data_IF_764628945106
#
_entry.id   IF_764628945106
#
_cell.length_a   1.000
_cell.length_b   1.000
_cell.length_c   1.000
_cell.angle_alpha   90.00
_cell.angle_beta   90.00
_cell.angle_gamma   90.00
#
_symmetry.space_group_name_H-M   'P 1'
#
loop_
_entity.id
_entity.type
_entity.pdbx_description
1 polymer ?
#
# COMPACT_ATOMS: atom_id res chain seq x y z
N UNK A 1 3.85 23.91 -8.74
CA UNK A 1 5.51 22.47 -8.74
C UNK A 1 4.54 21.78 -7.86
N UNK A 2 4.64 20.53 -8.33
CA UNK A 2 3.84 19.43 -6.97
C UNK A 2 5.00 19.36 -5.76
N UNK A 3 4.80 18.40 -4.95
CA UNK A 3 5.22 18.35 -3.41
C UNK A 3 6.40 17.14 -3.85
N UNK A 4 6.19 16.61 -4.79
CA UNK A 4 6.98 15.24 -4.91
C UNK A 4 7.71 15.39 -6.54
N UNK A 5 7.72 16.79 -7.31
CA UNK A 5 8.81 16.69 -8.25
C UNK A 5 9.50 16.37 -8.42
N UNK A 6 9.88 14.92 -9.83
CA UNK A 6 11.34 14.73 -9.71
C UNK A 6 11.39 13.27 -9.05
N UNK A 7 10.49 13.08 -7.55
CA UNK A 7 10.26 12.00 -6.98
C UNK A 7 9.95 10.80 -7.80
N UNK A 8 10.62 9.50 -7.32
CA UNK A 8 10.23 8.35 -7.83
C UNK A 8 8.89 7.03 -6.74
N UNK A 9 8.25 7.02 -7.33
CA UNK A 9 7.29 6.36 -6.46
C UNK A 9 7.18 4.73 -6.39
N UNK A 10 7.18 3.60 -5.94
CA UNK A 10 6.66 2.70 -6.33
C UNK A 10 5.07 2.47 -5.73
N UNK A 11 4.06 1.93 -5.92
CA UNK A 11 2.88 1.75 -5.42
C UNK A 11 2.62 0.32 -5.83
N UNK A 12 2.58 -0.57 -4.71
CA UNK A 12 1.98 -2.04 -5.23
C UNK A 12 0.31 -2.17 -4.97
N UNK A 13 -0.21 -3.09 -5.81
CA UNK A 13 -1.62 -3.20 -5.94
C UNK A 13 -2.45 -1.69 -6.50
N UNK A 14 -1.80 -1.17 -7.53
CA UNK A 14 -1.87 0.13 -7.73
C UNK A 14 -2.84 0.25 -9.39
N UNK A 15 -3.29 -0.84 -10.03
CA UNK A 15 -4.18 -1.11 -10.67
C UNK A 15 -5.89 -0.47 -10.54
N UNK A 16 -6.05 -0.41 -9.22
CA UNK A 16 -7.68 -0.48 -9.09
C UNK A 16 -7.34 0.23 -7.10
N UNK A 17 -8.79 0.89 -6.82
CA UNK A 17 -9.41 0.71 -5.82
C UNK A 17 -7.91 2.59 -4.95
N UNK A 18 -7.69 1.95 -4.06
CA UNK A 18 -6.81 2.66 -2.87
C UNK A 18 -5.43 2.74 -3.83
N UNK A 19 -5.01 1.37 -4.16
CA UNK A 19 -3.81 1.34 -4.91
C UNK A 19 -4.03 2.32 -6.11
N UNK A 20 -4.66 2.53 -6.94
CA UNK A 20 -5.00 3.68 -8.02
C UNK A 20 -5.13 5.02 -7.47
N UNK A 21 -6.10 5.56 -6.78
CA UNK A 21 -6.27 6.84 -6.15
C UNK A 21 -4.42 7.36 -5.65
N UNK A 22 -3.59 6.17 -4.89
CA UNK A 22 -2.48 6.83 -4.59
C UNK A 22 -1.87 6.92 -5.53
N UNK A 23 -1.41 6.29 -6.24
CA UNK A 23 -0.91 6.26 -7.73
C UNK A 23 -1.32 7.35 -8.54
N UNK A 24 -2.78 7.88 -8.55
CA UNK A 24 -2.63 8.65 -9.34
C UNK A 24 -2.64 10.23 -8.41
N UNK A 25 -2.57 10.27 -6.96
CA UNK A 25 -2.44 11.61 -6.21
C UNK A 25 -0.79 11.63 -6.37
N UNK A 26 0.14 10.57 -6.58
CA UNK A 26 1.52 10.92 -6.23
C UNK A 26 2.47 11.79 -7.44
N UNK A 27 1.42 10.72 -8.66
CA UNK A 27 1.67 11.52 -9.64
C UNK A 27 1.30 12.84 -10.02
N UNK A 28 0.23 13.06 -9.61
CA UNK A 28 -0.49 14.85 -9.78
C UNK A 28 0.48 15.55 -8.72
N UNK A 29 1.39 15.05 -7.96
CA UNK A 29 1.93 16.01 -7.29
C UNK A 29 3.49 16.00 -7.48
N UNK A 30 3.45 15.56 -9.18
CA UNK A 30 4.85 15.55 -10.07
C UNK A 30 5.77 14.11 -9.75
N UNK A 31 5.25 13.13 -9.00
CA UNK A 31 6.30 11.68 -8.86
C UNK A 31 5.95 11.37 -10.31
N UNK A 32 7.11 10.57 -10.47
CA UNK A 32 7.00 9.53 -11.72
C UNK A 32 6.69 8.10 -10.77
N UNK A 33 5.66 7.37 -10.95
CA UNK A 33 5.32 6.31 -10.55
C UNK A 33 5.59 4.95 -11.44
N UNK A 34 5.89 3.61 -10.61
CA UNK A 34 5.72 2.68 -10.91
C UNK A 34 4.62 1.89 -10.25
N UNK A 35 3.68 1.15 -11.41
CA UNK A 35 2.18 1.24 -11.01
C UNK A 35 2.28 -0.47 -11.18
N UNK A 36 2.22 -1.21 -10.09
CA UNK A 36 1.81 -2.42 -9.83
C UNK A 36 1.34 -2.95 -9.53
N UNK A 37 0.14 -4.03 -10.52
CA UNK A 37 -0.89 -4.59 -10.25
C UNK A 37 -0.47 -5.96 -10.44
N UNK A 38 -1.54 -7.37 -9.94
CA UNK A 38 -1.22 -8.52 -9.98
C UNK A 38 -2.02 -8.93 -11.84
N UNK A 39 -2.72 -8.01 -12.09
CA UNK A 39 -3.26 -8.09 -13.39
C UNK A 39 -2.83 -7.06 -14.24
N UNK A 40 -2.20 -7.46 -15.78
CA UNK A 40 -1.45 -6.39 -16.32
C UNK A 40 -2.39 -5.37 -16.55
N UNK A 41 -3.73 -5.74 -17.39
CA UNK A 41 -4.47 -4.64 -17.75
C UNK A 41 -4.83 -3.59 -16.80
N UNK A 42 -5.05 -3.76 -15.51
CA UNK A 42 -5.66 -2.97 -14.75
C UNK A 42 -4.09 -1.84 -14.77
N UNK A 43 -3.13 -2.26 -14.57
CA UNK A 43 -1.95 -1.65 -14.47
C UNK A 43 -1.22 -0.60 -15.34
N UNK A 44 -1.58 -1.46 -16.88
CA UNK A 44 -1.70 -0.92 -18.24
C UNK A 44 -2.54 0.65 -18.04
N UNK A 45 -3.81 0.27 -17.51
CA UNK A 45 -4.78 1.59 -17.35
C UNK A 45 -3.94 2.77 -16.69
N UNK A 46 -3.70 2.13 -15.71
CA UNK A 46 -3.56 3.66 -14.87
C UNK A 46 -1.89 4.30 -15.30
N UNK A 47 -0.98 3.64 -15.88
CA UNK A 47 -0.50 3.82 -16.96
C UNK A 47 -0.51 4.69 -17.38
N UNK A 48 -1.76 4.96 -18.06
CA UNK A 48 -2.24 5.20 -19.73
C UNK A 48 -2.35 6.64 -18.94
N UNK A 49 -3.47 5.93 -17.48
CA UNK A 49 -4.07 7.44 -17.32
C UNK A 49 -3.02 8.99 -16.70
N UNK A 50 -2.14 8.41 -15.89
CA UNK A 50 -1.00 9.22 -15.38
C UNK A 50 -0.38 9.97 -16.86
N UNK A 51 0.20 8.71 -18.16
CA UNK A 51 0.94 9.22 -18.83
C UNK A 51 0.04 10.03 -20.01
N UNK A 52 -1.22 10.27 -19.61
CA UNK A 52 -1.94 11.35 -20.77
C UNK A 52 -1.54 13.14 -20.81
N UNK A 53 -1.35 12.80 -19.60
CA UNK A 53 -0.67 14.31 -19.43
C UNK A 53 1.11 14.63 -20.10
N UNK A 54 1.75 15.86 -19.69
CA UNK A 54 3.01 16.18 -20.08
C UNK A 54 3.93 15.13 -19.89
N UNK A 55 4.13 14.18 -20.46
CA UNK A 55 5.21 13.37 -20.64
C UNK A 55 4.88 12.24 -19.69
N UNK A 56 5.79 11.16 -19.68
CA UNK A 56 5.78 10.05 -19.40
C UNK A 56 6.01 9.91 -18.25
N UNK A 57 5.00 9.57 -16.72
CA UNK A 57 5.10 9.74 -15.65
C UNK A 57 4.82 8.28 -14.90
N UNK A 58 4.79 7.63 -15.60
CA UNK A 58 4.09 5.63 -15.17
C UNK A 58 4.79 5.21 -16.03
N UNK A 59 5.16 3.71 -15.36
CA UNK A 59 5.56 2.82 -15.96
C UNK A 59 4.80 1.68 -15.17
N UNK A 60 4.24 0.74 -16.00
CA UNK A 60 3.87 -0.67 -15.71
C UNK A 60 4.60 -1.65 -15.27
N UNK A 61 4.29 -2.22 -14.19
CA UNK A 61 4.92 -3.41 -13.95
C UNK A 61 3.94 -4.45 -13.37
N UNK A 62 3.16 -5.41 -13.92
CA UNK A 62 2.34 -6.11 -13.41
C UNK A 62 3.09 -7.50 -13.06
N UNK A 63 2.52 -8.18 -11.86
CA UNK A 63 2.97 -9.72 -11.44
C UNK A 63 2.61 -9.73 -9.86
N UNK A 64 2.73 -10.56 -9.38
CA UNK A 64 2.43 -11.55 -7.99
C UNK A 64 3.68 -10.69 -7.06
N UNK A 65 3.42 -9.90 -6.17
CA UNK A 65 3.90 -9.67 -5.12
C UNK A 65 4.59 -10.57 -4.34
N UNK A 66 3.66 -11.78 -4.26
CA UNK A 66 3.83 -12.60 -3.18
C UNK A 66 5.60 -14.05 -3.57
N UNK A 67 6.24 -13.21 -4.73
CA UNK A 67 6.61 -14.43 -5.74
C UNK A 67 8.57 -14.00 -4.72
N UNK A 68 9.25 -14.63 -4.66
CA UNK A 68 10.40 -14.44 -3.81
C UNK A 68 11.30 -13.55 -4.18
N UNK A 69 11.51 -13.16 -5.50
CA UNK A 69 12.30 -12.31 -6.18
C UNK A 69 11.70 -11.05 -6.75
N UNK A 70 10.26 -11.05 -6.85
CA UNK A 70 9.58 -9.76 -7.11
C UNK A 70 9.48 -8.83 -6.34
N UNK A 71 10.13 -8.55 -5.38
CA UNK A 71 11.15 -7.26 -4.70
C UNK A 71 12.27 -7.24 -5.31
N UNK A 72 12.98 -7.52 -5.39
CA UNK A 72 14.18 -7.17 -6.03
C UNK A 72 14.01 -6.58 -7.45
N UNK A 73 13.28 -7.73 -8.41
CA UNK A 73 12.79 -7.01 -9.76
C UNK A 73 12.41 -5.42 -9.43
N UNK A 74 11.34 -5.56 -9.52
CA UNK A 74 10.13 -4.51 -8.56
C UNK A 74 11.32 -2.90 -8.40
N UNK A 75 11.94 -3.48 -7.65
CA UNK A 75 13.15 -2.26 -7.25
C UNK A 75 13.66 -1.89 -8.64
N UNK A 76 14.37 -2.77 -9.56
CA UNK A 76 15.02 -2.69 -10.08
C UNK A 76 14.34 -2.07 -11.43
N UNK A 77 13.39 -2.40 -11.43
CA UNK A 77 12.54 -1.38 -12.71
C UNK A 77 12.30 0.06 -12.39
N UNK A 78 12.17 0.23 -11.24
CA UNK A 78 12.23 2.15 -10.73
C UNK A 78 13.78 2.82 -11.10
N UNK A 79 14.64 1.82 -10.90
CA UNK A 79 15.93 2.43 -11.25
C UNK A 79 15.94 2.33 -12.36
N UNK A 80 16.04 1.42 -13.13
CA UNK A 80 15.63 1.19 -14.62
C UNK A 80 15.43 2.61 -15.45
N UNK A 81 14.13 2.43 -15.32
CA UNK A 81 13.16 3.34 -15.62
C UNK A 81 13.45 4.72 -15.07
N UNK A 82 13.61 5.09 -13.73
CA UNK A 82 13.79 6.61 -13.72
C UNK A 82 14.40 6.81 -13.00
N UNK A 83 15.86 5.99 -12.72
CA UNK A 83 17.14 6.32 -12.05
C UNK A 83 17.15 6.44 -10.57
N UNK A 84 16.12 6.23 -9.93
CA UNK A 84 16.05 5.79 -8.50
C UNK A 84 14.33 5.45 -8.07
N UNK A 85 14.43 5.57 -6.31
CA UNK A 85 13.86 5.17 -5.63
C UNK A 85 13.47 5.88 -4.30
N UNK A 86 12.30 7.29 -4.39
CA UNK A 86 12.23 8.22 -3.40
C UNK A 86 10.91 7.75 -2.27
N UNK A 87 9.50 6.77 -2.66
CA UNK A 87 8.82 6.66 -2.18
C UNK A 87 8.40 5.06 -2.42
N UNK A 88 8.05 4.38 -1.15
CA UNK A 88 7.55 3.22 -1.19
C UNK A 88 6.13 2.53 -0.73
N UNK A 89 5.29 2.93 -1.45
CA UNK A 89 3.75 2.32 -0.70
C UNK A 89 3.53 1.28 -0.91
N UNK A 90 3.61 0.13 0.41
CA UNK A 90 3.16 -0.98 0.04
C UNK A 90 1.67 -1.50 0.31
N UNK A 91 0.93 -1.56 -0.54
CA UNK A 91 -0.99 -1.21 -0.27
C UNK A 91 -1.10 -2.86 -0.87
N UNK A 92 -0.25 -3.43 -1.59
CA UNK A 92 -1.34 -4.32 -2.61
C UNK A 92 -1.90 -5.87 -1.26
N UNK A 93 -3.13 -6.48 -1.71
CA UNK A 93 -3.46 -7.18 -0.97
C UNK A 93 -5.09 -7.44 -1.32
N UNK A 94 -6.09 -8.36 -0.47
CA UNK A 94 -6.89 -9.02 -1.02
C UNK A 94 -7.43 -9.30 0.81
N UNK A 95 -8.88 -9.78 0.59
CA UNK A 95 -9.48 -10.24 2.42
C UNK A 95 -9.67 -12.01 2.00
N UNK A 96 -9.37 -12.72 2.77
CA UNK A 96 -10.16 -13.68 2.45
C UNK A 96 -10.64 -14.25 4.32
N UNK A 97 -11.77 -14.09 4.28
CA UNK A 97 -12.68 -14.08 5.31
C UNK A 97 -13.16 -15.83 6.02
N UNK A 98 -12.74 -15.54 7.02
CA UNK A 98 -13.63 -17.33 7.34
C UNK A 98 -13.36 -17.01 9.42
N UNK A 99 -14.34 -17.64 10.01
CA UNK A 99 -14.60 -18.34 11.30
C UNK A 99 -13.36 -18.91 11.60
N UNK A 100 -12.74 -18.61 13.08
CA UNK A 100 -11.10 -19.69 12.68
C UNK A 100 -11.24 -20.66 13.09
N UNK A 101 -12.66 -21.63 13.56
CA UNK A 101 -12.83 -23.11 13.69
C UNK A 101 -12.89 -23.29 12.20
N UNK A 102 -13.28 -22.48 11.11
CA UNK A 102 -13.39 -23.01 10.00
C UNK A 102 -12.20 -22.26 8.82
N UNK A 103 -11.24 -21.88 9.31
CA UNK A 103 -9.86 -20.63 8.66
C UNK A 103 -9.05 -22.13 8.19
N UNK A 104 -8.86 -22.41 6.43
CA UNK A 104 -7.56 -23.15 6.63
C UNK A 104 -6.43 -23.20 6.98
N UNK A 105 -5.47 -23.94 7.02
CA UNK A 105 -4.11 -23.22 6.90
C UNK A 105 -3.67 -22.54 5.44
N UNK A 106 -4.03 -22.78 4.41
CA UNK A 106 -4.15 -22.36 2.72
C UNK A 106 -4.87 -20.64 3.28
N UNK A 107 -5.73 -20.61 3.35
CA UNK A 107 -6.20 -19.08 3.85
C UNK A 107 -5.02 -18.55 4.84
N UNK A 108 -4.13 -18.95 5.78
CA UNK A 108 -3.61 -18.30 6.59
C UNK A 108 -2.38 -17.59 5.87
N UNK A 109 -1.69 -19.09 5.43
CA UNK A 109 -1.14 -18.76 4.18
C UNK A 109 -0.47 -17.56 3.34
N UNK A 110 -1.86 -17.84 2.78
CA UNK A 110 -2.51 -16.62 1.55
C UNK A 110 -2.74 -15.41 2.39
N UNK A 111 -3.24 -15.16 3.34
CA UNK A 111 -2.80 -13.85 3.78
C UNK A 111 -1.65 -13.59 4.32
N UNK A 112 -1.08 -14.24 5.11
CA UNK A 112 0.43 -14.02 5.47
C UNK A 112 1.46 -13.53 4.46
N UNK A 113 1.39 -14.62 3.28
CA UNK A 113 2.17 -14.25 1.57
C UNK A 113 2.17 -12.77 1.38
N UNK A 114 0.56 -12.49 1.31
CA UNK A 114 0.66 -11.04 0.73
C UNK A 114 0.67 -9.73 1.76
N UNK A 115 0.16 -10.27 2.64
CA UNK A 115 0.18 -8.77 3.72
C UNK A 115 1.28 -8.77 4.47
N UNK A 116 2.39 -9.46 4.64
CA UNK A 116 3.05 -10.04 5.13
C UNK A 116 4.62 -9.99 5.20
N UNK A 117 4.62 -11.22 4.44
CA UNK A 117 5.87 -11.76 3.20
C UNK A 117 6.41 -10.94 2.34
N UNK A 118 5.19 -10.52 1.45
CA UNK A 118 5.63 -9.35 0.14
C UNK A 118 5.78 -8.35 0.64
N UNK A 119 5.23 -7.20 1.70
CA UNK A 119 6.04 -6.06 2.11
C UNK A 119 7.21 -6.43 2.76
N UNK A 120 7.68 -7.16 3.37
CA UNK A 120 8.81 -7.67 3.91
C UNK A 120 9.72 -8.08 3.19
N UNK A 121 9.96 -8.86 1.77
CA UNK A 121 10.48 -8.88 0.64
C UNK A 121 10.57 -7.15 -0.26
N UNK A 122 9.67 -7.29 0.02
CA UNK A 122 9.66 -5.67 -0.83
C UNK A 122 10.90 -4.63 -0.44
N UNK A 123 10.10 -4.73 0.94
CA UNK A 123 11.53 -3.95 1.79
C UNK A 123 12.57 -4.08 2.14
N UNK A 124 12.75 -4.88 1.77
CA UNK A 124 14.42 -5.85 1.84
C UNK A 124 14.81 -5.39 0.69
N UNK A 125 14.46 -5.32 -0.66
CA UNK A 125 15.13 -5.41 -1.62
C UNK A 125 15.15 -3.53 -1.49
N UNK A 126 13.95 -2.43 -1.54
CA UNK A 126 14.30 -1.19 -1.27
C UNK A 126 15.94 -0.89 0.06
N UNK A 127 15.64 -1.36 0.94
CA UNK A 127 16.32 -0.93 1.46
C UNK A 127 17.76 -1.25 1.59
N UNK A 128 18.34 -2.30 0.74
CA UNK A 128 19.63 -2.27 -0.26
C UNK A 128 19.85 -1.37 -0.47
N UNK A 129 18.74 -0.82 -1.55
CA UNK A 129 19.12 0.44 -1.71
C UNK A 129 19.48 1.97 -1.43
N UNK A 130 18.65 2.15 -0.36
CA UNK A 130 18.42 3.14 0.54
C UNK A 130 19.62 3.00 1.29
N UNK A 131 20.09 2.01 2.03
CA UNK A 131 21.31 2.23 2.61
C UNK A 131 22.45 2.60 1.46
N UNK A 132 22.69 1.86 -0.10
CA UNK A 132 23.79 2.21 -0.49
C UNK A 132 24.02 3.57 -0.82
N UNK A 133 22.09 4.50 -1.16
CA UNK A 133 22.41 5.81 -1.80
C UNK A 133 22.84 6.27 -0.36
N UNK A 134 22.32 6.23 0.92
CA UNK A 134 22.92 6.91 1.87
C UNK A 134 24.01 6.93 2.50
N UNK A 135 24.90 5.92 2.42
CA UNK A 135 26.96 5.72 2.69
C UNK A 135 26.89 6.55 1.13
N UNK A 136 26.71 6.61 0.25
CA UNK A 136 27.22 7.37 -1.08
C UNK A 136 27.33 8.55 -0.84
N UNK A 137 26.09 8.95 -0.24
CA UNK A 137 26.07 10.70 -0.17
C UNK A 137 27.17 11.43 0.84
N UNK A 138 26.93 10.01 2.18
CA UNK A 138 27.76 10.76 3.27
C UNK A 138 29.18 9.98 3.48
N UNK A 139 29.71 9.33 2.37
CA UNK A 139 30.97 9.42 1.73
C UNK A 139 31.24 10.87 0.78
N UNK A 140 30.51 11.72 0.28
CA UNK A 140 30.75 12.59 -0.48
C UNK A 140 30.22 14.45 1.16
N UNK A 141 30.33 13.59 2.26
CA UNK A 141 30.22 14.71 3.26
C UNK A 141 28.85 15.29 2.85
N UNK A 142 27.42 14.84 2.14
CA UNK A 142 26.30 15.29 2.22
C UNK A 142 25.45 14.28 3.20
N UNK A 143 24.19 15.23 3.23
CA UNK A 143 23.12 14.18 4.33
C UNK A 143 22.18 13.86 3.35
N UNK A 144 22.17 13.13 3.14
CA UNK A 144 21.09 11.41 2.64
C UNK A 144 19.57 12.33 2.17
N UNK A 145 19.19 12.40 1.06
CA UNK A 145 17.87 12.82 0.55
C UNK A 145 16.68 12.01 1.69
N UNK A 146 16.18 12.91 2.34
CA UNK A 146 14.83 11.64 2.68
C UNK A 146 14.29 11.41 1.88
N UNK A 147 13.88 9.82 2.46
CA UNK A 147 12.93 8.53 1.81
C UNK A 147 12.04 7.95 2.52
N UNK A 148 10.92 8.06 1.37
CA UNK A 148 9.68 7.56 2.61
C UNK A 148 9.21 6.07 2.33
N UNK A 149 8.60 5.52 3.14
CA UNK A 149 8.13 4.40 2.86
C UNK A 149 6.80 4.18 3.79
N UNK A 150 5.57 3.84 3.24
CA UNK A 150 4.70 3.96 3.62
C UNK A 150 4.03 2.49 3.63
N UNK A 151 3.22 1.77 4.27
CA UNK A 151 2.66 0.45 4.43
C UNK A 151 1.17 0.30 4.83
N UNK A 152 0.37 -0.38 3.85
CA UNK A 152 -1.16 -0.05 4.24
C UNK A 152 -1.23 -1.09 4.78
N UNK A 153 -1.81 -0.62 6.61
CA UNK A 153 -2.41 -1.62 7.51
C UNK A 153 -3.69 -1.48 7.59
N UNK A 154 -4.92 -1.73 8.22
CA UNK A 154 -5.68 -1.76 8.81
C UNK A 154 -6.37 -1.56 9.82
N UNK A 155 -7.71 -1.06 10.33
CA UNK A 155 -8.12 -0.88 11.87
C UNK A 155 -7.82 -2.84 12.43
N UNK A 156 -8.28 -3.51 11.60
CA UNK A 156 -8.31 -5.05 11.78
C UNK A 156 -6.94 -5.47 12.16
N UNK A 157 -6.29 -4.45 12.08
CA UNK A 157 -4.48 -5.34 12.21
C UNK A 157 -4.37 -4.35 13.68
N UNK A 158 -5.20 -3.35 13.95
CA UNK A 158 -4.95 -2.33 15.25
C UNK A 158 -5.78 -3.14 16.19
N UNK A 159 -7.11 -3.41 15.95
CA UNK A 159 -7.92 -3.70 16.86
C UNK A 159 -8.50 -5.03 16.73
N UNK A 160 -8.27 -6.34 15.44
CA UNK A 160 -8.80 -7.01 15.31
C UNK A 160 -10.05 -6.52 14.65
N UNK A 161 -10.49 -8.10 14.47
CA UNK A 161 -12.07 -8.31 13.81
C UNK A 161 -12.54 -9.56 13.38
N UNK A 162 -13.58 -9.96 14.03
CA UNK A 162 -14.62 -10.87 13.67
C UNK A 162 -14.00 -11.50 12.41
N UNK A 163 -13.85 -12.75 11.85
CA UNK A 163 -13.70 -13.26 10.55
C UNK A 163 -12.52 -13.16 10.17
N UNK A 164 -11.55 -12.30 10.63
CA UNK A 164 -10.38 -11.85 9.82
C UNK A 164 -8.82 -12.21 10.68
N UNK A 165 -8.99 -13.47 11.13
CA UNK A 165 -7.53 -13.98 12.15
C UNK A 165 -6.72 -14.05 11.07
N UNK A 166 -6.18 -14.42 10.15
CA UNK A 166 -4.86 -14.34 9.43
C UNK A 166 -4.68 -13.30 8.64
N UNK A 167 -5.63 -11.86 8.09
CA UNK A 167 -5.81 -10.84 7.70
C UNK A 167 -5.67 -9.49 8.69
N UNK A 168 -6.20 -9.62 9.38
CA UNK A 168 -5.51 -9.38 10.90
C UNK A 168 -4.24 -9.41 11.64
N UNK A 169 -3.61 -10.10 11.47
CA UNK A 169 -2.46 -10.99 12.06
C UNK A 169 -1.39 -10.40 10.75
N UNK A 170 -1.62 -10.41 9.15
CA UNK A 170 -0.72 -10.03 8.62
C UNK A 170 -1.27 -8.46 8.06
N UNK A 171 -2.05 -7.81 8.68
CA UNK A 171 -1.71 -6.17 9.26
C UNK A 171 -1.43 -5.76 10.08
N UNK A 172 -1.56 -6.36 11.31
CA UNK A 172 -0.10 -6.44 12.31
C UNK A 172 0.89 -6.39 12.27
N UNK A 173 1.25 -7.46 10.90
CA UNK A 173 2.56 -7.81 10.96
C UNK A 173 3.45 -6.41 10.48
N UNK A 174 2.86 -5.51 9.26
CA UNK A 174 3.40 -4.42 9.12
C UNK A 174 3.41 -3.21 9.86
N UNK A 175 2.53 -3.30 10.28
CA UNK A 175 3.20 -2.57 12.03
C UNK A 175 4.24 -2.19 12.90
N UNK A 176 4.53 -3.50 12.82
CA UNK A 176 5.84 -4.33 13.75
C UNK A 176 6.62 -3.82 12.86
N UNK A 177 7.06 -3.91 11.34
CA UNK A 177 7.83 -4.30 10.79
C UNK A 177 7.93 -2.22 10.45
N UNK A 178 7.06 -1.17 10.05
CA UNK A 178 6.98 0.03 10.32
C UNK A 178 8.00 -0.12 11.38
N UNK A 179 7.34 0.29 12.88
CA UNK A 179 8.31 0.36 13.96
C UNK A 179 9.80 0.40 14.11
N UNK A 180 10.18 -1.33 13.61
CA UNK A 180 11.49 -1.90 13.68
C UNK A 180 12.09 -0.69 12.63
N UNK A 181 12.05 -0.65 11.27
CA UNK A 181 12.61 -0.63 10.55
C UNK A 181 12.48 1.32 10.31
N UNK A 182 11.61 2.33 11.00
CA UNK A 182 11.81 3.27 11.53
C UNK A 182 13.30 3.66 12.04
N UNK A 183 13.54 2.95 13.29
CA UNK A 183 14.79 2.85 14.31
C UNK A 183 16.11 2.73 13.52
N UNK A 184 15.75 1.29 12.29
CA UNK A 184 16.64 0.72 11.44
C UNK A 184 17.62 1.30 10.71
N UNK A 185 16.28 2.18 9.64
CA UNK A 185 16.87 3.22 8.70
C UNK A 185 16.62 4.19 8.51
N UNK A 186 16.82 4.77 10.06
CA UNK A 186 16.91 5.99 10.23
C UNK A 186 17.88 6.98 9.93
N UNK A 187 19.34 6.06 10.29
CA UNK A 187 20.53 6.54 9.85
C UNK A 187 21.03 6.92 8.46
N UNK A 188 19.85 6.57 7.88
CA UNK A 188 19.80 6.80 5.99
C UNK A 188 18.92 7.47 5.47
N UNK A 189 18.36 8.31 6.61
CA UNK A 189 16.88 9.34 6.16
C UNK A 189 16.17 8.73 5.63
N UNK A 190 15.71 7.44 6.06
CA UNK A 190 14.69 7.02 5.71
C UNK A 190 13.39 6.82 6.70
N UNK A 191 12.14 7.90 6.36
CA UNK A 191 10.88 7.52 7.38
C UNK A 191 10.29 6.35 7.01
N UNK A 192 9.24 5.43 7.89
CA UNK A 192 8.82 4.41 7.49
C UNK A 192 7.86 4.49 8.18
N UNK A 193 6.11 4.76 8.08
CA UNK A 193 5.14 4.57 8.74
C UNK A 193 4.32 3.59 8.27
N UNK A 194 2.80 3.63 8.77
CA UNK A 194 1.78 2.87 8.24
C UNK A 194 0.29 3.76 8.31
N UNK A 195 -0.13 3.44 7.69
CA UNK A 195 -1.70 4.28 7.25
C UNK A 195 -2.93 3.18 7.38
N UNK A 196 -3.49 2.94 8.66
CA UNK A 196 -4.35 2.41 8.94
C UNK A 196 -6.06 2.56 8.23
N UNK A 197 -6.59 1.77 7.47
CA UNK A 197 -7.80 2.19 6.78
C UNK A 197 -9.12 1.58 8.03
N UNK A 198 -9.87 2.37 7.82
CA UNK A 198 -10.76 1.87 7.88
C UNK A 198 -12.13 1.56 7.30
N UNK A 199 -13.21 1.67 6.93
CA UNK A 199 -14.20 0.89 5.25
C UNK A 199 -14.35 1.92 4.71
N UNK A 200 -13.40 1.95 3.50
CA UNK A 200 -12.93 2.59 2.26
C UNK A 200 -13.87 1.78 1.27
N UNK A 201 -15.00 2.61 0.52
CA UNK A 201 -15.61 2.09 -0.42
C UNK A 201 -14.67 1.71 -1.73
N UNK A 202 -14.89 0.60 -2.18
CA UNK A 202 -13.66 0.15 -3.27
C UNK A 202 -14.77 -1.16 -3.81
N UNK A 203 -14.15 -1.88 -5.13
CA UNK A 203 -14.58 -2.55 -5.43
C UNK A 203 -15.00 -4.21 -4.24
N UNK A 204 -13.38 -4.47 -3.44
CA UNK A 204 -13.76 -5.49 -2.22
C UNK A 204 -14.36 -5.43 -1.12
N UNK A 205 -15.33 -4.04 -1.59
CA UNK A 205 -16.52 -3.19 -0.15
C UNK A 205 -17.56 -2.65 -0.65
N UNK A 206 -17.53 -3.08 -1.91
CA UNK A 206 -18.96 -2.64 -2.54
C UNK A 206 -20.28 -3.90 -1.99
N UNK A 207 -21.46 -3.37 -2.04
CA UNK A 207 -22.73 -3.81 -1.84
C UNK A 207 -22.81 -5.23 -2.25
N UNK A 208 -22.66 -6.38 -1.85
CA UNK A 208 -23.23 -7.61 -2.03
C UNK A 208 -24.58 -7.41 -3.09
N UNK A 209 -24.69 -7.27 -4.46
CA UNK A 209 -25.79 -7.45 -4.65
C UNK A 209 -26.78 -8.96 -5.42
N UNK A 210 -28.09 -9.16 -5.63
CA UNK A 210 -28.13 -10.72 -6.78
C UNK A 210 -27.30 -11.19 -6.79
N UNK A 211 -26.21 -10.52 -7.39
CA UNK A 211 -24.77 -11.52 -7.86
C UNK A 211 -23.78 -10.86 -7.09
N UNK A 212 -23.44 -12.13 -6.37
CA UNK A 212 -22.21 -12.64 -5.58
C UNK A 212 -20.75 -11.79 -6.79
N UNK A 213 -20.38 -10.84 -6.10
CA UNK A 213 -18.84 -10.27 -7.32
C UNK A 213 -17.84 -11.44 -6.53
N UNK A 214 -17.14 -11.57 -7.08
CA UNK A 214 -16.28 -12.49 -6.75
C UNK A 214 -14.55 -11.52 -7.92
N UNK A 215 -13.33 -11.43 -7.24
CA UNK A 215 -12.05 -11.78 -7.92
C UNK A 215 -11.65 -12.46 -7.84
N UNK A 216 -10.75 -12.72 -9.58
CA UNK A 216 -9.65 -13.92 -9.24
C UNK A 216 -8.40 -13.48 -9.06
N UNK A 217 -8.20 -14.32 -7.99
CA UNK A 217 -6.26 -14.20 -7.26
C UNK A 217 -5.99 -15.86 -7.60
N UNK A 218 -4.86 -15.67 -8.59
CA UNK A 218 -3.98 -16.89 -8.83
C UNK A 218 -5.11 -17.81 -9.10
N UNK A 219 -6.11 -18.04 -10.66
CA UNK A 219 -6.91 -18.85 -11.06
C UNK A 219 -8.31 -18.89 -10.31
N UNK A 220 -8.16 -18.64 -8.22
CA UNK A 220 -8.88 -18.71 -7.29
C UNK A 220 -10.26 -17.39 -7.58
N UNK A 221 -11.65 -18.11 -7.39
CA UNK A 221 -12.52 -16.60 -7.28
C UNK A 221 -12.78 -16.71 -5.77
N UNK A 222 -12.32 -15.56 -5.67
CA UNK A 222 -13.01 -15.18 -3.83
C UNK A 222 -13.95 -14.09 -3.99
N UNK A 223 -14.92 -14.16 -2.81
CA UNK A 223 -15.73 -13.90 -2.62
C UNK A 223 -15.77 -12.24 -2.28
N UNK A 224 -16.14 -11.17 -2.73
CA UNK A 224 -15.91 -9.86 -2.11
C UNK A 224 -17.69 -8.98 -1.78
N UNK A 225 -17.04 -8.11 -1.21
CA UNK A 225 -18.12 -6.98 -1.11
C UNK A 225 -18.60 -7.26 0.58
N UNK A 226 -19.91 -6.29 1.04
CA UNK A 226 -20.32 -6.43 2.39
C UNK A 226 -21.90 -6.45 1.87
N UNK A 227 -22.68 -6.77 3.09
CA UNK A 227 -24.34 -7.06 2.76
C UNK A 227 -24.37 -5.35 3.31
N UNK A 228 -25.50 -5.11 2.88
CA UNK A 228 -26.09 -3.47 2.64
C UNK A 228 -26.26 -3.26 4.07
N UNK A 229 -26.53 -4.15 5.24
CA UNK A 229 -26.80 -4.12 6.86
C UNK A 229 -25.20 -3.50 7.39
N UNK A 230 -24.30 -4.69 7.13
CA UNK A 230 -22.54 -3.93 7.31
C UNK A 230 -22.22 -2.85 6.91
N UNK A 231 -22.40 -2.28 5.95
CA UNK A 231 -22.42 -0.65 4.94
C UNK A 231 -23.12 0.38 6.01
N UNK A 232 -24.05 -0.12 6.42
CA UNK A 232 -24.65 0.78 7.19
C UNK A 232 -24.41 0.83 8.43
N UNK A 233 -23.85 -0.14 8.79
CA UNK A 233 -23.45 -0.26 10.69
C UNK A 233 -22.12 0.43 10.28
N UNK A 234 -21.34 0.47 9.06
CA UNK A 234 -20.15 1.23 9.26
C UNK A 234 -19.89 2.24 9.37
N UNK A 235 -21.14 2.89 8.19
CA UNK A 235 -22.04 4.46 8.33
C UNK A 235 -21.81 5.02 9.41
N UNK A 236 -23.02 4.25 10.49
CA UNK A 236 -23.68 4.65 11.25
C UNK A 236 -22.81 4.87 12.66
N UNK A 237 -21.67 3.82 12.38
CA UNK A 237 -20.76 3.72 13.70
C UNK A 237 -19.60 4.66 13.64
N UNK A 238 -19.26 5.42 12.26
CA UNK A 238 -18.53 6.07 12.10
C UNK A 238 -18.60 7.62 12.34
N UNK A 239 -18.20 8.30 13.40
CA UNK A 239 -18.23 9.36 14.05
C UNK A 239 -18.48 10.32 12.59
N UNK A 240 -18.21 10.58 11.56
CA UNK A 240 -18.27 10.98 10.02
C UNK A 240 -19.16 11.21 9.59
N UNK A 241 -19.93 9.95 9.82
CA UNK A 241 -21.10 9.28 9.12
C UNK A 241 -21.28 9.12 7.87
N UNK A 242 -19.85 9.17 7.26
CA UNK A 242 -19.58 8.02 5.88
C UNK A 242 -18.59 7.44 5.87
N UNK A 243 -18.47 6.61 4.56
CA UNK A 243 -17.39 6.14 4.05
C UNK A 243 -16.41 6.75 3.92
N UNK A 244 -15.44 6.18 4.00
CA UNK A 244 -13.90 6.89 2.83
C UNK A 244 -13.93 6.71 1.54
N UNK A 245 -13.89 7.33 1.00
CA UNK A 245 -13.30 7.55 -0.68
C UNK A 245 -11.98 6.95 -0.62
N UNK A 246 -11.38 6.21 -1.68
CA UNK A 246 -10.11 5.76 -2.30
C UNK A 246 -9.32 6.77 -2.36
N UNK A 247 -9.92 7.90 -2.58
CA UNK A 247 -9.42 9.29 -2.09
C UNK A 247 -9.08 10.01 -1.39
N UNK A 248 -9.42 9.50 -0.16
CA UNK A 248 -9.65 10.19 1.23
C UNK A 248 -8.07 8.61 1.91
N UNK A 249 -7.91 7.82 1.06
CA UNK A 249 -7.20 6.65 1.71
C UNK A 249 -5.85 7.21 0.99
N UNK A 250 -5.98 7.97 -0.25
CA UNK A 250 -5.11 8.32 -1.31
C UNK A 250 -3.95 9.39 -0.63
N UNK A 251 -5.07 10.69 0.07
CA UNK A 251 -5.16 11.87 0.73
C UNK A 251 -4.47 11.60 2.12
N UNK A 252 -4.59 10.36 2.79
CA UNK A 252 -4.14 10.10 4.19
C UNK A 252 -2.54 9.17 3.81
N UNK A 253 -2.25 8.35 3.02
CA UNK A 253 -1.23 8.14 2.68
C UNK A 253 -0.24 8.97 1.87
N UNK A 254 -0.74 9.91 1.32
CA UNK A 254 0.31 11.42 0.65
C UNK A 254 0.73 12.17 1.86
N UNK A 255 0.26 12.44 3.32
CA UNK A 255 0.95 12.89 4.53
C UNK A 255 2.05 12.34 4.36
N UNK A 256 2.14 10.96 5.00
CA UNK A 256 3.49 10.17 4.68
C UNK A 256 4.72 10.27 3.76
N UNK A 257 3.86 10.79 2.48
CA UNK A 257 5.29 10.87 1.38
C UNK A 257 5.98 12.36 0.87
N UNK A 258 5.10 13.52 1.51
CA UNK A 258 5.21 14.39 1.46
C UNK A 258 6.44 15.21 2.01
N UNK A 259 7.19 16.71 1.88
CA UNK A 259 8.58 16.94 2.76
C UNK A 259 7.98 17.16 3.72
N UNK A 260 7.20 17.69 4.23
CA UNK A 260 6.37 17.92 5.54
C UNK A 260 6.61 17.26 6.64
N UNK A 261 6.69 15.76 6.46
CA UNK A 261 6.29 14.55 7.27
C UNK A 261 7.98 14.15 7.42
N UNK A 262 8.83 15.07 6.71
CA UNK A 262 10.51 14.56 7.28
C UNK A 262 10.62 14.21 8.56
N UNK A 263 10.11 14.47 9.91
CA UNK A 263 10.44 14.39 11.04
C UNK A 263 9.50 12.85 11.67
N UNK A 264 8.76 12.75 11.02
CA UNK A 264 7.86 11.73 11.19
C UNK A 264 8.19 10.30 10.71
N UNK A 265 8.54 9.29 11.48
CA UNK A 265 8.64 7.94 11.24
C UNK A 265 8.46 7.06 12.52
N UNK A 266 8.07 5.96 12.38
CA UNK A 266 7.04 4.78 13.39
C UNK A 266 6.10 5.12 13.65
N UNK A 267 4.70 5.83 12.99
CA UNK A 267 3.87 6.11 12.85
C UNK A 267 3.04 5.20 12.63
N UNK A 268 1.45 4.94 13.22
CA UNK A 268 0.64 4.51 12.76
C UNK A 268 -0.67 5.49 12.61
N UNK A 269 -0.95 5.77 11.32
CA UNK A 269 -2.25 7.06 11.35
C UNK A 269 -3.51 6.12 11.06
N UNK A 270 -4.36 6.01 12.18
CA UNK A 270 -5.89 5.75 11.55
C UNK A 270 -6.83 6.45 11.10
N UNK A 271 -7.11 6.18 9.39
CA UNK A 271 -7.85 6.90 9.15
C UNK A 271 -9.13 5.83 8.40
N UNK A 272 -9.94 6.10 9.51
CA UNK A 272 -11.27 5.38 9.90
C UNK A 272 -12.57 6.03 9.69
N UNK A 273 -12.22 7.91 9.82
CA UNK A 273 -13.35 8.20 10.08
C UNK A 273 -14.03 8.49 11.46
N UNK A 274 -12.94 8.17 12.40
CA UNK A 274 -13.35 8.18 13.37
C UNK A 274 -13.75 6.50 14.51
N UNK A 275 -13.98 5.98 13.15
CA UNK A 275 -14.37 4.20 13.94
C UNK A 275 -13.03 4.01 14.97
N UNK A 276 -12.86 3.48 16.18
CA UNK A 276 -12.15 2.45 16.68
C UNK A 276 -12.54 1.33 17.13
N UNK A 277 -12.02 0.18 17.05
CA UNK A 277 -12.43 -1.07 16.73
C UNK A 277 -13.44 -1.18 18.09
#
# INVERSE_FOLDING_TARGET
MGKLEGKVAIVTGAGRGIGRAIALKLAAEGAHVVVNDLDEQPAGAVTDEINSGTGPRALAFPGDVTLPEFGDDLVDAALDGFGGLDVLVNNAGYIWNSALLNHSDEQWEAMLAVHATAPFRILRAAGRHFREQAKAAQARGERPPCRKVVNVSSISGVYGAATQASYAAGKAAVIGLTKSLSKEWGPYNVTVNAVAFGYIETRLTQTIGDEVETIDVKGRQHRVGLTPEAIEAYRSTSPLRRAGAPEDAANAVALFCFPESDFVTGEVLIASGGTTG
#
